data_IF_276275785805
#
_entry.id   IF_276275785805
#
_cell.length_a   1.000
_cell.length_b   1.000
_cell.length_c   1.000
_cell.angle_alpha   90.00
_cell.angle_beta   90.00
_cell.angle_gamma   90.00
#
_symmetry.space_group_name_H-M   'P 1'
#
loop_
_entity.id
_entity.type
_entity.pdbx_description
1 polymer ?
#
# COMPACT_ATOMS: atom_id res chain seq x y z
N UNK A 1 13.08 9.97 21.46
CA UNK A 1 14.20 11.20 21.70
C UNK A 1 12.62 11.97 22.37
N UNK A 2 12.39 13.07 23.66
CA UNK A 2 11.58 13.36 24.36
C UNK A 2 11.53 15.16 23.83
N UNK A 3 10.22 15.76 22.94
CA UNK A 3 10.44 17.13 22.59
C UNK A 3 9.20 17.41 23.23
N UNK A 4 9.33 18.42 23.89
CA UNK A 4 8.39 19.24 24.26
C UNK A 4 7.75 20.33 23.10
N UNK A 5 6.48 20.27 22.63
CA UNK A 5 6.06 21.30 21.48
C UNK A 5 4.76 21.69 22.20
N UNK A 6 4.40 23.68 21.57
CA UNK A 6 3.01 23.71 21.90
C UNK A 6 2.22 23.52 20.49
N UNK A 7 1.15 22.79 21.50
CA UNK A 7 -0.11 22.95 20.77
C UNK A 7 -1.24 23.36 21.05
N UNK A 8 -2.27 23.58 20.19
CA UNK A 8 -3.52 24.59 20.66
C UNK A 8 -4.36 23.81 21.51
N UNK A 9 -5.11 23.47 22.95
CA UNK A 9 -5.97 23.01 23.08
C UNK A 9 -7.55 22.26 22.48
N UNK A 10 -7.36 22.76 21.69
CA UNK A 10 -8.99 22.69 20.20
C UNK A 10 -8.32 21.36 19.67
N UNK A 11 -6.73 21.09 19.47
CA UNK A 11 -6.41 20.38 18.58
C UNK A 11 -6.03 18.61 19.48
N UNK A 12 -5.17 19.40 20.58
CA UNK A 12 -4.77 18.43 21.80
C UNK A 12 -6.10 17.66 22.16
N UNK A 13 -7.41 18.10 22.44
CA UNK A 13 -8.43 17.41 22.63
C UNK A 13 -8.74 16.67 21.62
N UNK A 14 -8.98 16.73 20.50
CA UNK A 14 -9.22 16.00 19.06
C UNK A 14 -7.88 14.64 18.68
N UNK A 15 -6.97 14.81 19.43
CA UNK A 15 -5.97 14.19 19.15
C UNK A 15 -6.02 12.64 20.16
N UNK A 16 -6.65 13.35 22.11
CA UNK A 16 -6.99 12.26 22.66
C UNK A 16 -8.09 11.42 22.17
N UNK A 17 -9.32 12.01 22.18
CA UNK A 17 -10.28 11.35 21.18
C UNK A 17 -10.26 10.36 20.56
N UNK A 18 -9.17 10.65 19.42
CA UNK A 18 -8.54 9.52 18.35
C UNK A 18 -8.18 9.19 18.84
N UNK A 19 -7.07 9.15 19.90
CA UNK A 19 -6.29 7.91 20.38
C UNK A 19 -6.72 6.44 21.65
N UNK A 20 -8.10 7.49 22.47
CA UNK A 20 -9.34 6.84 23.09
C UNK A 20 -9.95 5.85 22.19
N UNK A 21 -10.15 6.30 20.92
CA UNK A 21 -10.98 5.50 19.61
C UNK A 21 -10.23 4.57 19.28
N UNK A 22 -9.08 4.52 18.99
CA UNK A 22 -7.88 3.41 18.51
C UNK A 22 -7.29 2.63 19.25
N UNK A 23 -7.63 3.15 20.35
CA UNK A 23 -6.46 1.99 21.96
C UNK A 23 -5.05 2.36 21.69
N UNK A 24 -4.95 3.71 21.28
CA UNK A 24 -3.29 3.97 21.07
C UNK A 24 -3.12 5.21 21.72
N UNK A 25 -1.83 5.48 22.32
CA UNK A 25 -1.29 6.22 22.72
C UNK A 25 -1.45 7.99 21.92
N UNK A 26 -1.56 8.99 22.72
CA UNK A 26 -1.20 10.17 21.97
C UNK A 26 -0.26 10.43 21.23
N UNK A 27 1.13 10.16 21.87
CA UNK A 27 2.01 10.25 21.25
C UNK A 27 2.55 9.19 19.97
N UNK A 28 1.68 8.20 20.15
CA UNK A 28 2.01 7.10 18.72
C UNK A 28 0.85 7.86 17.79
N UNK A 29 -0.08 8.91 17.93
CA UNK A 29 -1.35 9.56 16.97
C UNK A 29 -0.01 10.81 16.59
N UNK A 30 0.25 11.79 16.84
CA UNK A 30 1.21 12.87 16.96
C UNK A 30 2.87 12.21 16.05
N UNK A 31 2.93 11.13 16.24
CA UNK A 31 4.49 10.40 15.50
C UNK A 31 3.78 9.95 14.22
N UNK A 32 2.86 9.32 14.29
CA UNK A 32 2.31 9.05 12.19
C UNK A 32 1.97 10.42 11.74
N UNK A 33 1.75 11.39 12.82
CA UNK A 33 0.66 12.91 11.80
C UNK A 33 2.54 13.55 11.32
N UNK A 34 3.36 13.25 11.89
CA UNK A 34 4.72 13.69 11.80
C UNK A 34 5.62 12.93 11.07
N UNK A 35 5.28 11.86 10.64
CA UNK A 35 5.62 10.86 9.78
C UNK A 35 5.33 11.06 8.42
N UNK A 36 3.31 11.28 8.04
CA UNK A 36 3.12 11.73 6.88
C UNK A 36 3.56 13.01 6.71
N UNK A 37 3.99 13.72 7.20
CA UNK A 37 3.94 15.80 7.25
C UNK A 37 4.76 15.84 6.85
N UNK A 38 6.14 14.45 6.62
CA UNK A 38 7.73 14.48 6.23
C UNK A 38 7.63 13.92 4.99
N UNK A 39 6.89 12.87 4.62
CA UNK A 39 6.98 12.04 3.49
C UNK A 39 6.71 13.60 2.67
N UNK A 40 7.66 13.50 1.52
CA UNK A 40 7.82 13.85 0.10
C UNK A 40 6.62 13.99 -0.72
N UNK A 41 6.03 15.36 -1.34
CA UNK A 41 4.78 15.07 -2.29
C UNK A 41 4.66 14.36 -2.68
N UNK A 42 3.48 13.24 -2.83
CA UNK A 42 3.64 12.24 -3.84
C UNK A 42 3.79 13.07 -5.21
N UNK A 43 4.24 12.40 -5.95
CA UNK A 43 4.51 13.36 -7.49
C UNK A 43 3.02 13.04 -7.69
N UNK A 44 2.20 14.01 -8.30
CA UNK A 44 1.08 14.16 -8.42
C UNK A 44 0.94 13.01 -9.84
N UNK A 45 -0.57 12.67 -9.74
CA UNK A 45 -0.21 11.47 -10.37
C UNK A 45 0.61 11.78 -11.46
N UNK A 46 1.56 10.72 -12.08
CA UNK A 46 2.56 10.71 -13.10
C UNK A 46 1.74 9.93 -14.20
N UNK A 47 2.16 10.81 -15.50
CA UNK A 47 1.39 9.60 -16.62
C UNK A 47 1.19 8.33 -16.22
N UNK A 48 0.71 7.91 -15.34
CA UNK A 48 0.41 5.91 -15.58
C UNK A 48 0.35 5.31 -17.16
N UNK A 49 1.81 4.71 -16.67
CA UNK A 49 1.09 4.10 -18.32
C UNK A 49 0.51 3.42 -18.72
N UNK A 50 -0.63 3.10 -19.45
CA UNK A 50 -1.66 2.02 -19.90
C UNK A 50 -0.92 0.75 -19.42
N UNK A 51 -1.90 0.11 -18.38
CA UNK A 51 -1.10 -1.29 -18.05
C UNK A 51 -1.27 -2.32 -19.37
N UNK A 52 -0.32 -2.90 -19.48
CA UNK A 52 -0.88 -3.94 -21.22
C UNK A 52 -1.66 -5.29 -20.87
N UNK A 53 -2.84 -4.70 -21.59
CA UNK A 53 -4.09 -6.29 -21.40
C UNK A 53 -3.25 -7.14 -22.71
N UNK A 54 -3.85 -8.17 -21.82
CA UNK A 54 -3.44 -9.92 -22.94
C UNK A 54 -4.66 -10.29 -22.97
N UNK A 55 -4.89 -10.59 -23.99
CA UNK A 55 -6.10 -11.23 -24.89
C UNK A 55 -6.11 -12.72 -24.67
N UNK A 56 -6.80 -13.76 -24.63
CA UNK A 56 -7.04 -14.65 -24.20
C UNK A 56 -8.81 -15.05 -24.67
N UNK A 57 -8.53 -16.63 -24.73
CA UNK A 57 -9.97 -17.57 -24.81
C UNK A 57 -10.67 -18.10 -23.73
N UNK A 58 -10.11 -17.15 -22.52
CA UNK A 58 -10.83 -17.75 -21.33
C UNK A 58 -9.65 -18.32 -21.10
N UNK A 59 -9.96 -19.67 -19.66
CA UNK A 59 -8.79 -20.61 -18.78
C UNK A 59 -8.10 -21.19 -20.10
N UNK A 60 -7.14 -21.88 -19.39
CA UNK A 60 -6.46 -23.00 -19.96
C UNK A 60 -6.58 -24.08 -19.47
N UNK A 61 -7.85 -25.09 -20.51
CA UNK A 61 -8.01 -26.33 -20.55
C UNK A 61 -6.92 -27.21 -19.69
N UNK A 62 -7.19 -28.22 -18.34
CA UNK A 62 -6.56 -28.73 -17.68
C UNK A 62 -5.67 -28.36 -16.89
N UNK A 63 -6.00 -26.99 -16.46
CA UNK A 63 -5.54 -26.33 -15.52
C UNK A 63 -5.99 -26.19 -14.49
N UNK A 64 -6.00 -26.36 -12.81
CA UNK A 64 -6.49 -26.78 -11.53
C UNK A 64 -6.39 -25.15 -11.14
N UNK A 65 -7.41 -24.47 -10.63
CA UNK A 65 -7.23 -22.93 -10.52
C UNK A 65 -6.90 -23.09 -9.26
N UNK A 66 -7.55 -24.26 -8.65
CA UNK A 66 -7.74 -24.25 -6.75
C UNK A 66 -6.06 -24.19 -6.66
N UNK A 67 -5.49 -25.10 -7.05
CA UNK A 67 -3.78 -25.41 -6.52
C UNK A 67 -3.12 -24.19 -6.73
N UNK A 68 -2.60 -22.77 -5.85
CA UNK A 68 -1.44 -22.55 -5.76
C UNK A 68 -0.13 -22.81 -6.44
N UNK A 69 0.03 -24.15 -5.89
CA UNK A 69 1.46 -24.58 -6.48
C UNK A 69 0.97 -25.16 -8.10
N UNK A 70 0.47 -25.49 -8.36
CA UNK A 70 0.75 -26.31 -9.66
C UNK A 70 -0.01 -25.03 -10.30
N UNK A 71 -0.35 -23.94 -10.50
CA UNK A 71 -0.45 -22.53 -10.93
C UNK A 71 0.73 -22.03 -11.05
N UNK A 72 1.88 -22.01 -9.96
CA UNK A 72 2.89 -21.78 -9.80
C UNK A 72 4.32 -21.92 -10.25
N UNK A 73 4.24 -23.71 -11.11
CA UNK A 73 5.09 -24.09 -11.02
C UNK A 73 4.89 -24.02 -13.27
N UNK A 74 3.37 -23.40 -13.12
CA UNK A 74 3.24 -23.03 -14.76
C UNK A 74 3.49 -21.54 -15.72
N UNK A 75 3.45 -21.16 -13.95
CA UNK A 75 3.90 -19.70 -14.32
C UNK A 75 5.31 -19.52 -14.51
N UNK A 76 6.12 -20.47 -14.14
CA UNK A 76 7.45 -20.12 -13.93
C UNK A 76 8.09 -21.15 -14.94
N UNK A 77 7.35 -21.87 -15.89
CA UNK A 77 7.43 -22.75 -17.34
C UNK A 77 7.97 -21.30 -18.36
N UNK A 78 7.49 -20.57 -18.45
CA UNK A 78 7.18 -19.67 -19.51
C UNK A 78 8.05 -18.14 -19.43
N UNK A 79 9.27 -17.72 -20.29
CA UNK A 79 10.18 -17.12 -19.85
C UNK A 79 9.79 -15.52 -20.07
N UNK A 80 10.99 -15.22 -19.00
CA UNK A 80 11.05 -13.23 -18.28
C UNK A 80 10.21 -12.59 -19.46
N UNK A 81 9.49 -11.66 -18.99
CA UNK A 81 8.99 -10.15 -19.23
C UNK A 81 9.42 -9.44 -19.91
N UNK A 82 10.94 -9.41 -20.29
CA UNK A 82 11.85 -8.69 -21.39
C UNK A 82 11.85 -9.68 -22.90
N UNK A 83 11.39 -10.46 -22.81
CA UNK A 83 11.35 -11.21 -24.44
C UNK A 83 10.22 -10.43 -25.55
N UNK A 84 9.38 -9.77 -24.65
CA UNK A 84 8.03 -9.41 -25.47
C UNK A 84 8.00 -8.31 -26.15
N UNK A 85 9.20 -7.36 -25.46
CA UNK A 85 9.46 -5.75 -26.50
C UNK A 85 9.62 -6.15 -27.53
#
# INVERSE_FOLDING_TARGET
MRTTIRISDTIYRRVKARAAESGRTVGAIIEDAVRVALEPPRAGPGEVPPLPTFGGSGLMPGVELTSNAALRDLMEQETSIDALR
#
